data_IF_629712575153
#
_entry.id   IF_629712575153
#
_cell.length_a   1.000
_cell.length_b   1.000
_cell.length_c   1.000
_cell.angle_alpha   90.00
_cell.angle_beta   90.00
_cell.angle_gamma   90.00
#
_symmetry.space_group_name_H-M   'P 1'
#
loop_
_entity.id
_entity.type
_entity.pdbx_description
1 polymer ?
#
# COMPACT_ATOMS: atom_id res chain seq x y z
N UNK A 1 15.12 -5.58 -22.28
CA UNK A 1 14.81 -6.70 -21.91
C UNK A 1 13.52 -7.69 -22.93
N UNK A 2 13.68 -8.53 -23.34
CA UNK A 2 12.73 -9.58 -23.76
C UNK A 2 11.61 -9.92 -23.69
N UNK A 3 10.47 -10.84 -23.75
CA UNK A 3 9.33 -11.26 -23.41
C UNK A 3 9.88 -12.36 -22.35
N UNK A 4 10.65 -13.02 -22.91
CA UNK A 4 10.71 -14.50 -22.00
C UNK A 4 12.01 -14.22 -20.96
N UNK A 5 12.57 -12.92 -21.14
CA UNK A 5 12.93 -12.23 -19.69
C UNK A 5 12.40 -11.67 -18.53
N UNK A 6 11.55 -11.31 -19.39
CA UNK A 6 10.27 -10.58 -18.47
C UNK A 6 9.59 -11.68 -17.65
N UNK A 7 9.04 -12.86 -18.36
CA UNK A 7 8.72 -14.18 -17.70
C UNK A 7 9.36 -14.31 -16.90
N UNK A 8 11.33 -14.59 -17.01
CA UNK A 8 11.48 -15.26 -16.04
C UNK A 8 12.35 -14.72 -14.56
N UNK A 9 11.67 -13.16 -15.04
CA UNK A 9 12.01 -12.19 -13.88
C UNK A 9 10.19 -12.55 -12.60
N UNK A 10 9.29 -12.44 -13.77
CA UNK A 10 8.10 -12.31 -12.65
C UNK A 10 8.06 -14.19 -12.15
N UNK A 11 8.39 -15.24 -13.31
CA UNK A 11 8.44 -16.40 -12.46
C UNK A 11 9.28 -16.55 -10.91
N UNK A 12 10.24 -15.62 -11.00
CA UNK A 12 10.99 -15.97 -9.68
C UNK A 12 10.87 -15.01 -8.71
N UNK A 13 10.32 -14.09 -9.12
CA UNK A 13 9.20 -12.98 -8.47
C UNK A 13 7.73 -13.52 -7.82
N UNK A 14 7.70 -14.16 -8.26
CA UNK A 14 6.32 -14.91 -8.08
C UNK A 14 6.11 -16.49 -7.10
N UNK A 15 7.56 -16.82 -6.72
CA UNK A 15 8.02 -17.78 -6.45
C UNK A 15 7.81 -19.25 -7.23
N UNK A 16 7.53 -19.39 -8.63
CA UNK A 16 6.93 -20.39 -9.22
C UNK A 16 7.99 -21.34 -9.96
N UNK A 17 8.13 -22.70 -9.10
CA UNK A 17 9.02 -23.60 -9.50
C UNK A 17 8.93 -23.68 -11.38
N UNK A 18 10.20 -24.34 -11.42
CA UNK A 18 10.54 -24.76 -12.70
C UNK A 18 9.29 -25.74 -13.14
N UNK A 19 9.11 -27.00 -12.38
CA UNK A 19 7.36 -27.91 -12.82
C UNK A 19 6.47 -26.76 -13.19
N UNK A 20 6.31 -26.38 -12.21
CA UNK A 20 4.93 -25.33 -12.34
C UNK A 20 4.84 -24.61 -13.36
N UNK A 21 6.38 -24.01 -13.50
CA UNK A 21 6.24 -23.38 -15.03
C UNK A 21 6.31 -23.79 -16.07
N UNK A 22 6.94 -24.96 -15.95
CA UNK A 22 6.63 -26.12 -17.75
C UNK A 22 4.72 -26.32 -17.85
N UNK A 23 4.05 -26.50 -16.79
CA UNK A 23 2.90 -26.60 -16.94
C UNK A 23 2.49 -25.65 -16.75
N UNK A 24 2.61 -24.25 -16.78
CA UNK A 24 1.82 -23.24 -16.89
C UNK A 24 1.93 -22.97 -18.54
N UNK A 25 3.20 -22.86 -19.04
CA UNK A 25 3.58 -23.00 -20.52
C UNK A 25 3.24 -23.59 -21.63
N UNK A 26 2.63 -25.45 -20.97
CA UNK A 26 1.71 -26.22 -21.63
C UNK A 26 0.42 -25.54 -21.57
N UNK A 27 -0.31 -24.97 -20.42
CA UNK A 27 -1.66 -24.65 -19.92
C UNK A 27 -1.76 -23.68 -21.45
N UNK A 28 -1.20 -22.58 -21.27
CA UNK A 28 -0.82 -21.47 -22.53
C UNK A 28 -0.76 -22.05 -23.63
N UNK A 29 -0.07 -22.72 -24.24
CA UNK A 29 0.01 -23.16 -25.07
C UNK A 29 -0.88 -24.08 -25.78
N UNK A 30 -2.19 -24.43 -24.72
CA UNK A 30 -2.78 -25.95 -25.60
C UNK A 30 -2.09 -26.94 -25.53
N UNK A 31 -1.53 -27.18 -24.83
CA UNK A 31 -0.20 -28.50 -24.46
C UNK A 31 0.32 -28.22 -25.81
N UNK A 32 0.98 -27.37 -26.41
CA UNK A 32 1.89 -27.67 -27.99
C UNK A 32 3.10 -27.70 -27.67
N UNK A 33 3.34 -26.95 -26.44
CA UNK A 33 5.06 -26.79 -26.04
C UNK A 33 5.24 -26.54 -25.01
N UNK A 34 6.52 -26.93 -24.56
CA UNK A 34 7.03 -26.63 -23.09
C UNK A 34 7.82 -25.73 -22.58
N UNK A 35 8.15 -25.05 -23.45
CA UNK A 35 9.00 -24.04 -23.48
C UNK A 35 8.09 -22.53 -23.88
N UNK A 36 8.88 -21.28 -22.89
CA UNK A 36 8.31 -19.84 -23.34
C UNK A 36 8.95 -19.31 -24.60
N UNK A 37 10.47 -20.01 -25.06
CA UNK A 37 11.05 -19.67 -26.33
C UNK A 37 9.91 -19.88 -27.93
N UNK A 38 8.97 -21.07 -27.30
CA UNK A 38 7.90 -21.59 -28.85
C UNK A 38 6.93 -21.18 -28.46
N UNK A 39 6.51 -20.61 -27.45
CA UNK A 39 4.83 -19.97 -27.34
C UNK A 39 5.43 -18.13 -28.02
N UNK A 40 4.00 -18.21 -28.92
CA UNK A 40 3.43 -17.02 -29.97
C UNK A 40 3.69 -15.87 -28.84
N UNK A 41 3.75 -14.90 -29.23
CA UNK A 41 3.59 -13.54 -28.40
C UNK A 41 2.59 -13.53 -27.19
N UNK A 42 1.70 -13.57 -27.83
CA UNK A 42 -0.21 -13.04 -27.37
C UNK A 42 0.04 -14.19 -26.13
N UNK A 43 0.66 -15.47 -26.35
CA UNK A 43 0.88 -16.95 -25.29
C UNK A 43 1.87 -16.34 -24.40
N UNK A 44 2.96 -15.70 -24.58
CA UNK A 44 3.75 -14.73 -23.70
C UNK A 44 3.26 -13.73 -23.16
N UNK A 45 2.53 -12.62 -24.01
CA UNK A 45 1.89 -11.77 -22.41
C UNK A 45 1.23 -12.27 -21.61
N UNK A 46 -0.18 -13.57 -22.01
CA UNK A 46 -0.71 -13.80 -21.11
C UNK A 46 -0.16 -14.63 -19.78
N UNK A 47 0.78 -15.03 -20.37
CA UNK A 47 1.91 -16.14 -19.35
C UNK A 47 2.44 -14.37 -18.28
N UNK A 48 2.90 -14.08 -19.03
CA UNK A 48 3.70 -13.03 -17.69
C UNK A 48 2.45 -12.20 -17.38
N UNK A 49 1.29 -11.39 -18.02
CA UNK A 49 0.23 -11.44 -17.37
C UNK A 49 -0.24 -12.50 -16.08
N UNK A 50 -0.47 -13.53 -16.04
CA UNK A 50 -0.67 -14.46 -14.99
C UNK A 50 0.47 -14.55 -13.99
N UNK A 51 1.96 -14.06 -13.76
CA UNK A 51 2.97 -14.32 -13.07
C UNK A 51 2.61 -13.22 -12.34
N UNK A 52 2.70 -11.63 -13.18
CA UNK A 52 2.53 -10.77 -12.38
C UNK A 52 1.21 -10.50 -11.25
N UNK A 53 0.37 -11.56 -11.73
CA UNK A 53 -0.96 -11.29 -10.43
C UNK A 53 -0.34 -11.96 -9.71
N UNK A 54 0.39 -13.11 -9.47
CA UNK A 54 0.89 -13.73 -8.79
C UNK A 54 1.88 -13.00 -7.91
N UNK A 55 2.58 -12.31 -8.16
CA UNK A 55 3.69 -11.89 -7.58
C UNK A 55 3.07 -11.39 -6.15
N UNK A 56 3.46 -11.74 -4.95
CA UNK A 56 3.20 -11.30 -3.28
C UNK A 56 3.67 -9.79 -3.60
N UNK A 57 4.43 -9.36 -4.14
CA UNK A 57 4.93 -7.85 -4.14
C UNK A 57 4.20 -7.19 -4.97
N UNK A 58 3.58 -7.65 -6.20
CA UNK A 58 2.45 -6.55 -6.81
C UNK A 58 1.15 -7.13 -6.18
N UNK A 59 0.61 -7.75 -5.49
CA UNK A 59 -0.59 -7.20 -4.58
C UNK A 59 -0.05 -6.03 -3.89
N UNK A 60 -0.35 -4.65 -4.62
CA UNK A 60 0.17 -3.59 -4.30
C UNK A 60 0.09 -3.48 -3.18
N UNK A 61 1.07 -2.77 -2.32
CA UNK A 61 1.24 -1.90 -1.08
C UNK A 61 0.31 -1.11 -1.79
N UNK A 62 -1.39 -1.07 -1.50
CA UNK A 62 -2.44 -0.20 -1.49
C UNK A 62 -1.75 0.95 -1.28
N UNK A 63 -1.77 1.75 -1.97
CA UNK A 63 -0.71 3.37 -1.78
C UNK A 63 -1.47 3.75 -0.76
N UNK A 64 -0.84 3.80 0.17
CA UNK A 64 -1.79 4.24 1.36
C UNK A 64 -2.66 6.14 0.97
N UNK A 65 -3.85 5.63 1.03
CA UNK A 65 -5.01 6.57 1.05
C UNK A 65 -4.36 8.32 1.52
N UNK A 66 -4.41 9.65 0.56
CA UNK A 66 -3.60 10.54 0.67
C UNK A 66 -4.48 11.22 2.00
N UNK A 67 -5.73 10.81 2.24
CA UNK A 67 -6.04 11.24 3.45
C UNK A 67 -5.40 10.07 4.85
N UNK A 68 -5.26 9.03 4.51
CA UNK A 68 -4.09 9.00 6.05
C UNK A 68 -3.14 8.94 5.77
N UNK A 69 -2.45 8.94 4.56
CA UNK A 69 -0.90 9.51 5.11
C UNK A 69 -1.22 11.00 5.39
N UNK A 70 -2.42 11.96 5.40
CA UNK A 70 -2.30 13.10 5.93
C UNK A 70 -2.69 13.62 7.30
N UNK A 71 -3.59 12.60 8.01
CA UNK A 71 -3.67 12.05 9.09
C UNK A 71 -2.41 11.98 9.95
N UNK A 72 -1.55 10.86 9.64
CA UNK A 72 -0.12 10.62 10.03
C UNK A 72 0.58 11.72 9.97
N UNK A 73 0.34 12.40 9.19
CA UNK A 73 1.53 13.74 8.83
C UNK A 73 1.11 14.84 10.18
N UNK A 74 -0.39 14.86 10.13
CA UNK A 74 -1.12 15.82 11.25
C UNK A 74 -0.43 15.33 12.72
N UNK A 75 -0.74 13.90 12.95
CA UNK A 75 0.10 13.87 14.10
C UNK A 75 1.41 13.84 14.50
N UNK A 76 2.44 13.95 13.22
CA UNK A 76 3.45 14.48 13.54
C UNK A 76 3.62 15.30 13.58
N UNK A 77 2.81 16.27 13.09
CA UNK A 77 3.05 17.92 13.72
C UNK A 77 2.52 17.99 14.85
N UNK A 78 1.18 17.43 15.49
CA UNK A 78 0.99 17.98 16.53
C UNK A 78 2.71 17.27 17.86
N UNK A 79 3.00 15.95 17.47
CA UNK A 79 3.89 15.72 18.12
C UNK A 79 4.92 16.48 18.50
N UNK A 80 5.39 17.27 16.90
CA UNK A 80 6.85 17.85 17.01
C UNK A 80 6.17 19.24 17.60
N UNK A 81 5.08 19.90 17.75
CA UNK A 81 4.77 20.99 18.58
C UNK A 81 3.96 20.54 20.06
N UNK A 82 4.42 19.23 20.19
CA UNK A 82 4.36 18.80 22.10
C UNK A 82 3.35 19.11 22.61
N UNK A 83 2.38 18.63 21.29
CA UNK A 83 0.92 18.92 22.06
C UNK A 83 -0.13 17.39 22.47
N UNK A 84 1.34 16.59 21.76
CA UNK A 84 1.05 15.04 21.85
C UNK A 84 2.17 14.18 22.58
N UNK A 85 2.28 13.14 23.48
CA UNK A 85 3.16 12.75 24.55
C UNK A 85 3.39 11.40 23.68
N UNK A 86 3.11 11.06 22.69
CA UNK A 86 3.57 9.83 21.88
C UNK A 86 3.68 10.02 20.16
N UNK A 87 4.56 10.22 19.81
CA UNK A 87 5.09 10.16 18.65
C UNK A 87 4.85 8.40 17.75
N UNK A 88 3.78 7.83 18.03
CA UNK A 88 3.93 6.33 17.12
C UNK A 88 2.29 6.74 16.37
N UNK A 89 2.67 5.71 15.14
CA UNK A 89 1.51 5.47 14.43
C UNK A 89 0.35 4.75 15.21
N UNK A 90 0.63 3.91 15.90
CA UNK A 90 0.00 3.18 17.11
C UNK A 90 -1.15 4.36 17.85
N UNK A 91 -0.33 5.76 18.73
CA UNK A 91 -1.44 6.16 19.25
C UNK A 91 -1.88 6.94 18.81
N UNK A 92 -2.02 7.51 17.17
CA UNK A 92 -2.70 8.32 15.93
C UNK A 92 -3.70 7.09 16.05
N UNK A 93 -3.56 5.56 15.60
CA UNK A 93 -4.86 5.36 15.43
C UNK A 93 -5.65 4.67 16.63
N UNK A 94 -5.14 4.83 17.96
CA UNK A 94 -5.63 4.86 19.15
C UNK A 94 -6.86 5.60 19.08
N UNK A 95 -5.99 7.15 18.58
CA UNK A 95 -6.81 8.35 18.97
C UNK A 95 -7.64 8.30 17.62
N UNK A 96 -7.18 8.16 16.19
CA UNK A 96 -8.99 7.95 15.42
C UNK A 96 -10.28 7.42 15.81
N UNK A 97 -9.54 5.94 16.58
CA UNK A 97 -10.50 4.96 16.89
C UNK A 97 -11.57 5.31 17.86
N UNK A 98 -10.87 6.03 18.97
CA UNK A 98 -12.17 7.01 20.09
C UNK A 98 -13.10 7.88 19.51
N UNK A 99 -12.80 8.37 18.01
CA UNK A 99 -13.17 9.55 17.06
C UNK A 99 -14.50 8.42 16.09
N UNK A 100 -14.00 7.15 15.44
CA UNK A 100 -14.93 6.66 15.08
C UNK A 100 -15.42 5.50 15.93
N UNK A 101 -15.71 5.50 17.27
CA UNK A 101 -16.98 4.87 17.65
C UNK A 101 -15.98 3.24 17.34
N UNK A 102 -15.32 3.06 17.83
CA UNK A 102 -14.12 1.68 17.90
C UNK A 102 -13.55 1.20 16.09
N UNK A 103 -14.32 1.91 15.31
CA UNK A 103 -13.34 1.79 14.33
C UNK A 103 -12.42 1.65 13.57
N UNK A 104 -11.46 0.63 12.79
CA UNK A 104 -10.27 0.79 12.79
C UNK A 104 -9.63 1.70 11.53
N UNK A 105 -9.11 2.62 11.63
CA UNK A 105 -8.47 4.13 10.92
C UNK A 105 -8.87 3.48 9.54
N UNK A 106 -7.94 2.47 9.32
CA UNK A 106 -7.81 1.91 7.76
C UNK A 106 -9.65 2.04 7.05
N UNK A 107 -10.23 1.23 7.60
CA UNK A 107 -11.71 1.41 7.51
C UNK A 107 -12.61 2.49 7.79
N UNK A 108 -12.23 3.23 8.65
CA UNK A 108 -13.08 4.31 8.63
C UNK A 108 -13.67 5.31 7.46
N UNK A 109 -13.18 4.95 6.40
CA UNK A 109 -13.24 6.12 5.15
C UNK A 109 -13.99 7.23 5.43
N UNK A 110 -15.45 7.32 6.08
CA UNK A 110 -15.89 7.98 5.53
C UNK A 110 -15.48 9.17 6.78
N UNK A 111 -15.16 8.68 7.59
CA UNK A 111 -14.83 9.61 9.26
C UNK A 111 -13.23 10.32 8.88
N UNK A 112 -12.88 9.82 7.38
CA UNK A 112 -11.12 10.62 7.31
C UNK A 112 -11.40 12.25 7.63
N UNK A 113 -12.28 12.81 6.75
CA UNK A 113 -12.48 14.04 6.55
C UNK A 113 -12.39 14.63 7.76
N UNK A 114 -13.52 14.49 8.73
CA UNK A 114 -13.90 14.97 10.47
C UNK A 114 -12.26 14.53 11.32
N UNK A 115 -11.74 13.38 10.89
CA UNK A 115 -10.22 13.50 11.92
C UNK A 115 -9.77 14.30 11.49
N UNK A 116 -9.53 14.72 10.17
CA UNK A 116 -8.52 15.62 9.39
C UNK A 116 -8.85 17.28 9.98
N UNK A 117 -10.21 17.31 10.34
CA UNK A 117 -10.58 18.92 10.59
C UNK A 117 -10.11 18.76 12.33
N UNK A 118 -10.14 17.66 13.17
CA UNK A 118 -9.78 17.70 14.27
C UNK A 118 -8.91 18.07 14.78
N UNK A 119 -7.97 17.01 14.11
CA UNK A 119 -6.26 17.82 14.45
C UNK A 119 -5.61 18.81 13.80
N UNK A 120 -6.44 19.38 12.70
CA UNK A 120 -5.79 20.74 12.26
C UNK A 120 -6.88 22.01 13.75
N UNK A 121 -7.78 21.65 14.17
CA UNK A 121 -8.07 22.62 15.26
C UNK A 121 -7.05 22.09 16.00
N UNK A 122 -6.82 21.00 16.45
CA UNK A 122 -5.68 21.20 17.67
C UNK A 122 -4.42 21.71 17.43
N UNK A 123 -4.04 21.11 16.33
CA UNK A 123 -3.06 21.79 15.98
C UNK A 123 -2.75 23.37 16.11
N UNK A 124 -3.95 24.43 15.38
CA UNK A 124 -4.24 25.67 15.18
C UNK A 124 -4.47 26.20 16.60
N UNK A 125 -5.09 25.11 17.87
CA UNK A 125 -5.11 25.94 18.82
C UNK A 125 -3.52 25.71 19.85
N UNK A 126 -2.74 24.97 19.58
CA UNK A 126 -1.39 24.99 20.23
C UNK A 126 -0.53 25.65 19.68
N UNK A 127 -0.76 26.12 18.49
CA UNK A 127 0.18 27.21 17.94
C UNK A 127 -0.39 28.87 17.80
N UNK A 128 -1.68 28.98 18.78
CA UNK A 128 -2.25 30.22 19.01
C UNK A 128 -2.03 30.48 20.86
N UNK A 129 -1.89 29.20 21.28
CA UNK A 129 -1.42 29.53 22.41
C UNK A 129 0.36 30.00 23.02
N UNK A 130 1.06 29.90 21.91
CA UNK A 130 2.38 29.86 21.50
C UNK A 130 2.72 31.53 21.63
N UNK A 131 1.96 32.40 21.19
CA UNK A 131 2.05 34.01 20.87
C UNK A 131 1.85 34.99 22.58
N UNK A 132 1.20 34.05 23.50
CA UNK A 132 0.91 34.87 24.53
C UNK A 132 1.85 34.45 25.70
N UNK A 133 2.74 34.21 25.68
CA UNK A 133 4.49 33.96 26.42
C UNK A 133 5.40 35.19 26.19
N UNK A 134 5.06 36.32 25.33
CA UNK A 134 5.75 37.05 25.89
C UNK A 134 5.77 38.54 26.02
N UNK A 135 5.37 38.30 27.51
CA UNK A 135 5.63 39.90 28.48
C UNK A 135 6.76 39.97 29.30
#
# INVERSE_FOLDING_TARGET
>A
MTLVQQIKAAQHYANISDDAHRQNVLEVSKFRVATCTKLTTDERKLLLKRYRMLNPNTRKRKRMPSALRHIYRLWGLLAKAGLVKIDSKQACETFCKKHTDGVPLQDASDNWQQLIEILKGWLARGQGNGKQQQL
#
